data_IF_999806666039
#
_entry.id   IF_999806666039
#
_cell.length_a   1.000
_cell.length_b   1.000
_cell.length_c   1.000
_cell.angle_alpha   90.00
_cell.angle_beta   90.00
_cell.angle_gamma   90.00
#
_symmetry.space_group_name_H-M   'P 1'
#
loop_
_entity.id
_entity.type
_entity.pdbx_description
1 polymer ?
#
# COMPACT_ATOMS: atom_id res chain seq x y z
N UNK A 1 19.11 -11.75 -39.73
CA UNK A 1 19.83 -11.49 -38.19
C UNK A 1 18.99 -10.21 -37.42
N UNK A 2 18.55 -9.56 -37.99
CA UNK A 2 17.95 -8.09 -37.19
C UNK A 2 16.76 -8.91 -36.79
N UNK A 3 15.82 -10.05 -37.17
CA UNK A 3 14.48 -10.41 -36.73
C UNK A 3 15.43 -11.01 -35.60
N UNK A 4 16.49 -11.70 -35.80
CA UNK A 4 16.43 -12.69 -34.27
C UNK A 4 17.25 -12.20 -33.16
N UNK A 5 17.47 -10.47 -33.70
CA UNK A 5 17.82 -9.65 -31.94
C UNK A 5 16.57 -9.06 -31.41
N UNK A 6 15.62 -8.80 -32.70
CA UNK A 6 14.04 -8.72 -31.78
C UNK A 6 13.79 -9.88 -31.38
N UNK A 7 13.40 -10.83 -31.92
CA UNK A 7 13.29 -11.84 -31.31
C UNK A 7 13.45 -12.41 -30.07
N UNK A 8 15.07 -12.01 -29.74
CA UNK A 8 16.03 -12.49 -28.33
C UNK A 8 15.58 -11.50 -27.81
N UNK A 9 14.95 -10.14 -27.66
CA UNK A 9 14.86 -9.22 -26.80
C UNK A 9 13.25 -9.47 -25.90
N UNK A 10 12.09 -9.77 -27.18
CA UNK A 10 11.42 -10.05 -26.35
C UNK A 10 11.25 -11.53 -25.70
N UNK A 11 12.16 -12.14 -25.86
CA UNK A 11 12.52 -13.38 -25.27
C UNK A 11 13.03 -13.57 -23.75
N UNK A 12 14.30 -12.37 -24.34
CA UNK A 12 14.72 -11.79 -22.70
C UNK A 12 13.71 -11.33 -21.92
N UNK A 13 12.75 -10.38 -22.22
CA UNK A 13 11.60 -9.78 -21.41
C UNK A 13 10.99 -10.78 -21.28
N UNK A 14 10.51 -12.18 -21.90
CA UNK A 14 9.15 -12.97 -21.07
C UNK A 14 10.21 -13.61 -19.82
N UNK A 15 11.44 -13.98 -20.30
CA UNK A 15 12.45 -14.84 -19.02
C UNK A 15 12.60 -13.88 -18.09
N UNK A 16 12.96 -12.56 -18.15
CA UNK A 16 12.51 -11.33 -16.88
C UNK A 16 11.71 -11.39 -16.13
N UNK A 17 10.53 -11.49 -16.86
CA UNK A 17 9.03 -11.93 -16.22
C UNK A 17 9.07 -12.88 -15.46
N UNK A 18 9.61 -13.50 -16.18
CA UNK A 18 9.34 -15.24 -15.47
C UNK A 18 10.48 -15.01 -14.07
N UNK A 19 11.46 -14.55 -14.40
CA UNK A 19 12.34 -14.48 -13.40
C UNK A 19 12.04 -13.40 -11.57
N UNK A 20 11.08 -12.93 -12.35
CA UNK A 20 10.66 -11.27 -10.87
C UNK A 20 9.17 -12.67 -10.77
N UNK A 21 8.91 -13.22 -11.39
CA UNK A 21 7.75 -13.90 -10.57
C UNK A 21 8.34 -15.05 -9.61
N UNK A 22 9.60 -15.61 -10.19
CA UNK A 22 10.16 -16.62 -9.37
C UNK A 22 10.73 -16.58 -8.27
N UNK A 23 10.89 -15.09 -8.36
CA UNK A 23 11.93 -14.27 -7.39
C UNK A 23 10.80 -15.03 -5.58
N UNK A 24 9.91 -14.55 -5.67
CA UNK A 24 8.80 -14.84 -4.93
C UNK A 24 8.34 -16.25 -4.67
N UNK A 25 7.87 -17.15 -3.38
CA UNK A 25 7.54 -18.29 -3.23
C UNK A 25 5.88 -17.99 -3.41
N UNK A 26 5.15 -19.35 -4.40
CA UNK A 26 3.64 -18.96 -4.94
C UNK A 26 2.47 -18.96 -3.81
N UNK A 27 3.28 -18.70 -2.64
CA UNK A 27 2.02 -17.97 -1.32
C UNK A 27 2.42 -16.27 -1.22
N UNK A 28 3.70 -16.27 -1.64
CA UNK A 28 4.04 -14.40 -1.41
C UNK A 28 3.38 -14.24 -2.72
N UNK A 29 3.37 -14.70 -4.04
CA UNK A 29 2.28 -14.17 -5.43
C UNK A 29 1.17 -14.21 -4.87
N UNK A 30 0.46 -14.94 -4.70
CA UNK A 30 -0.63 -14.76 -3.82
C UNK A 30 -1.56 -13.92 -2.93
N UNK A 31 -0.40 -13.72 -2.27
CA UNK A 31 -0.73 -12.65 -1.13
C UNK A 31 -0.44 -11.65 -1.88
N UNK A 32 0.37 -11.40 -2.76
CA UNK A 32 0.36 -9.71 -3.34
C UNK A 32 -0.59 -9.36 -4.22
N UNK A 33 -1.38 -10.77 -4.46
CA UNK A 33 -2.49 -10.62 -5.81
C UNK A 33 -3.97 -10.65 -5.63
N UNK A 34 -3.82 -11.04 -3.88
CA UNK A 34 -5.08 -10.44 -2.94
C UNK A 34 -5.07 -9.00 -2.69
N UNK A 35 -3.89 -8.74 -2.43
CA UNK A 35 -3.80 -7.04 -1.59
C UNK A 35 -3.92 -6.58 -3.14
N UNK A 36 -3.60 -6.67 -4.22
CA UNK A 36 -4.15 -6.09 -5.42
C UNK A 36 -5.38 -5.93 -5.98
N UNK A 37 -5.92 -7.02 -5.11
CA UNK A 37 -7.49 -7.23 -5.84
C UNK A 37 -8.39 -6.12 -4.77
N UNK A 38 -7.70 -6.10 -3.34
CA UNK A 38 -8.46 -5.28 -2.35
C UNK A 38 -8.61 -4.16 -3.40
N UNK A 39 -7.19 -3.39 -3.42
CA UNK A 39 -6.99 -2.39 -4.21
C UNK A 39 -7.77 -1.91 -5.58
N UNK A 40 -8.24 -3.00 -6.29
CA UNK A 40 -8.54 -2.91 -7.63
C UNK A 40 -10.16 -3.08 -7.61
N UNK A 41 -10.94 -3.26 -6.24
CA UNK A 41 -11.98 -3.16 -6.12
C UNK A 41 -12.49 -1.60 -5.35
N UNK A 42 -11.44 -1.25 -5.19
CA UNK A 42 -11.20 0.18 -3.97
C UNK A 42 -11.24 1.42 -5.07
N UNK A 43 -10.24 1.03 -6.35
CA UNK A 43 -10.41 2.14 -7.37
C UNK A 43 -11.91 1.79 -8.41
N UNK A 44 -12.51 0.65 -8.70
CA UNK A 44 -13.49 0.38 -9.11
C UNK A 44 -14.55 1.49 -8.50
N UNK A 45 -14.91 1.22 -7.59
CA UNK A 45 -16.00 1.91 -6.72
C UNK A 45 -15.86 3.01 -6.51
N UNK A 46 -14.71 3.65 -6.87
CA UNK A 46 -14.12 5.43 -6.66
C UNK A 46 -14.00 5.99 -7.95
N UNK A 47 -14.06 5.30 -9.55
CA UNK A 47 -13.75 5.27 -10.85
C UNK A 47 -12.35 5.80 -11.04
N UNK A 48 -11.20 5.17 -10.33
CA UNK A 48 -9.77 5.34 -10.44
C UNK A 48 -9.01 4.03 -11.18
N UNK A 49 -8.07 4.71 -11.66
CA UNK A 49 -7.39 3.66 -12.30
C UNK A 49 -6.20 2.79 -11.08
N UNK A 50 -6.76 1.11 -11.38
CA UNK A 50 -5.65 0.43 -10.48
C UNK A 50 -4.36 0.17 -11.02
N UNK A 51 -4.83 -0.01 -12.46
CA UNK A 51 -3.39 -0.82 -13.09
C UNK A 51 -2.89 0.47 -14.92
N UNK A 52 -2.28 1.00 -14.78
CA UNK A 52 -1.80 1.57 -14.03
C UNK A 52 -2.21 2.25 -12.96
N UNK A 53 -1.59 2.95 -11.55
CA UNK A 53 -2.34 3.61 -10.96
C UNK A 53 -0.82 4.34 -10.53
N UNK A 54 -1.26 5.93 -9.73
CA UNK A 54 -0.15 6.68 -9.29
C UNK A 54 -0.64 6.89 -8.13
N UNK A 55 0.74 8.12 -7.51
CA UNK A 55 0.75 8.06 -6.31
C UNK A 55 -0.35 8.79 -5.46
N UNK A 56 -0.82 9.26 -5.81
CA UNK A 56 -2.12 10.17 -5.34
C UNK A 56 -3.41 9.09 -5.21
N UNK A 57 -3.88 8.42 -6.06
CA UNK A 57 -4.83 7.19 -5.86
C UNK A 57 -4.06 6.70 -4.96
N UNK A 58 -2.98 5.95 -4.79
CA UNK A 58 -2.28 5.28 -3.45
C UNK A 58 -2.49 5.91 -2.31
N UNK A 59 -2.21 6.89 -2.20
CA UNK A 59 -2.19 7.90 -0.79
C UNK A 59 -3.69 7.76 -0.53
N UNK A 60 -4.83 7.97 -1.59
CA UNK A 60 -6.51 7.71 -0.80
C UNK A 60 -6.50 6.03 -0.45
N UNK A 61 -6.44 5.41 -1.54
CA UNK A 61 -6.31 3.91 -0.80
C UNK A 61 -5.61 3.84 0.90
N UNK A 62 -4.61 4.35 1.14
CA UNK A 62 -4.04 4.15 2.40
C UNK A 62 -4.84 4.95 3.50
N UNK A 63 -4.82 6.22 3.26
CA UNK A 63 -6.13 6.99 3.98
C UNK A 63 -6.81 5.84 4.53
N UNK A 64 -7.81 5.30 3.50
CA UNK A 64 -9.54 4.30 3.76
C UNK A 64 -8.77 2.85 4.22
N UNK A 65 -7.74 2.68 3.99
CA UNK A 65 -7.41 1.61 4.81
C UNK A 65 -6.70 1.59 6.41
N UNK A 66 -6.55 2.99 6.23
CA UNK A 66 -6.08 3.28 7.97
C UNK A 66 -7.17 3.75 8.95
N UNK A 67 -8.13 3.16 8.56
CA UNK A 67 -9.49 3.49 9.67
C UNK A 67 -9.65 2.17 10.36
N UNK A 68 -9.32 1.03 9.23
CA UNK A 68 -9.11 -0.22 10.13
C UNK A 68 -8.40 -1.23 10.31
N UNK A 69 -6.81 -0.93 9.39
CA UNK A 69 -5.83 -1.92 8.98
C UNK A 69 -4.73 -1.20 10.63
N UNK A 70 -3.57 -2.29 10.43
CA UNK A 70 -2.89 -2.00 11.41
C UNK A 70 -1.76 -1.38 9.97
N UNK A 71 -0.77 -0.44 10.71
CA UNK A 71 0.55 0.51 9.84
C UNK A 71 1.34 -0.26 8.63
N UNK A 72 1.67 -1.51 10.00
CA UNK A 72 2.37 -2.72 9.09
C UNK A 72 1.64 -3.44 8.03
N UNK A 73 0.10 -3.45 8.18
CA UNK A 73 -0.66 -3.44 6.97
C UNK A 73 -0.60 -2.80 5.25
N UNK A 74 -1.00 -1.37 5.78
CA UNK A 74 -0.45 -0.58 4.61
C UNK A 74 0.77 -0.25 4.31
N UNK A 75 2.08 -0.60 4.91
CA UNK A 75 3.14 -0.67 4.58
C UNK A 75 3.01 -2.42 3.22
N UNK A 76 2.36 -3.21 3.53
CA UNK A 76 2.49 -4.47 2.86
C UNK A 76 1.69 -3.98 2.16
N UNK A 77 0.79 -3.94 1.94
CA UNK A 77 -0.65 -3.44 0.55
C UNK A 77 0.65 -2.55 -0.43
N UNK A 78 1.07 -1.38 0.12
CA UNK A 78 2.21 -0.87 -0.74
C UNK A 78 3.14 -1.81 -1.67
N UNK A 79 3.74 -2.42 -0.77
CA UNK A 79 4.76 -3.43 -1.46
C UNK A 79 4.18 -4.18 -2.16
N UNK A 80 3.09 -5.18 -2.28
CA UNK A 80 2.24 -5.81 -3.00
C UNK A 80 1.94 -4.92 -4.35
N UNK A 81 0.86 -3.44 -4.48
CA UNK A 81 0.91 -2.79 -5.04
C UNK A 81 1.78 -3.00 -5.96
N UNK A 82 3.13 -2.17 -5.66
CA UNK A 82 4.89 -2.27 -6.15
C UNK A 82 4.78 -3.36 -6.71
N UNK A 83 4.96 -4.45 -5.98
CA UNK A 83 5.48 -5.86 -7.18
C UNK A 83 4.59 -6.33 -8.32
N UNK A 84 3.19 -5.97 -7.68
CA UNK A 84 2.14 -6.10 -9.34
C UNK A 84 2.40 -5.29 -10.81
N UNK A 85 2.70 -4.26 -9.93
CA UNK A 85 2.86 -2.86 -11.48
C UNK A 85 4.43 -3.18 -11.61
N UNK A 86 5.57 -3.92 -11.11
CA UNK A 86 6.62 -4.12 -11.74
C UNK A 86 6.41 -5.60 -12.88
N UNK A 87 5.37 -6.38 -12.32
CA UNK A 87 5.39 -7.55 -12.82
C UNK A 87 5.03 -7.45 -14.17
N UNK A 88 3.90 -5.94 -14.20
CA UNK A 88 3.10 -5.48 -15.50
C UNK A 88 3.77 -4.62 -16.13
N UNK A 89 4.79 -4.18 -15.73
CA UNK A 89 6.10 -3.44 -16.69
C UNK A 89 5.14 -2.15 -16.41
N UNK A 90 4.72 -1.28 -15.25
CA UNK A 90 4.72 -0.48 -14.66
C UNK A 90 5.61 -0.05 -13.58
N UNK A 91 6.14 1.25 -13.78
CA UNK A 91 6.72 1.95 -12.71
C UNK A 91 5.32 2.95 -11.48
N UNK A 92 5.60 2.60 -10.66
CA UNK A 92 4.84 3.34 -9.28
C UNK A 92 5.96 3.69 -8.09
N UNK A 93 5.81 5.21 -7.74
CA UNK A 93 6.69 5.73 -7.20
C UNK A 93 6.04 5.70 -5.71
N UNK A 94 6.61 4.84 -4.79
CA UNK A 94 6.50 4.56 -3.53
C UNK A 94 6.64 5.35 -2.61
N UNK A 95 7.59 5.84 -3.15
CA UNK A 95 8.56 6.94 -2.23
C UNK A 95 8.55 8.66 -2.56
N UNK A 96 7.05 8.72 -3.20
CA UNK A 96 6.25 9.90 -3.75
C UNK A 96 5.98 10.68 -2.05
N UNK A 97 6.45 12.06 -1.98
CA UNK A 97 6.13 12.93 -1.09
C UNK A 97 4.57 12.23 -0.40
N UNK A 98 3.38 12.41 -1.60
CA UNK A 98 1.87 12.03 -1.20
C UNK A 98 1.76 10.98 -0.55
N UNK A 99 3.02 9.97 -0.89
CA UNK A 99 2.83 8.47 0.08
C UNK A 99 3.04 8.96 1.29
N UNK A 100 4.69 9.23 1.23
CA UNK A 100 5.30 9.29 2.65
C UNK A 100 4.66 10.47 3.54
N UNK A 101 4.55 11.24 3.27
CA UNK A 101 4.04 12.29 4.29
C UNK A 101 2.52 11.64 4.61
N UNK A 102 1.77 10.80 3.99
CA UNK A 102 0.46 10.63 4.72
C UNK A 102 0.83 9.38 5.31
N UNK A 103 2.15 8.64 4.97
CA UNK A 103 2.39 7.49 5.75
C UNK A 103 3.04 7.65 7.37
N UNK A 104 3.41 9.41 7.36
CA UNK A 104 4.15 9.70 8.31
C UNK A 104 3.22 10.20 9.58
N UNK A 105 1.83 10.35 8.63
CA UNK A 105 0.63 11.32 9.54
C UNK A 105 -0.16 10.49 10.05
N UNK A 106 -0.05 8.96 9.71
CA UNK A 106 -1.01 8.26 9.94
C UNK A 106 -0.41 7.23 11.20
N UNK A 107 0.92 7.10 11.03
CA UNK A 107 2.47 6.16 11.81
C UNK A 107 2.12 7.24 13.30
N UNK A 108 2.37 8.58 13.49
CA UNK A 108 1.66 9.61 14.44
C UNK A 108 0.44 9.31 14.97
N UNK A 109 -0.64 9.10 14.46
CA UNK A 109 -1.77 9.38 15.03
C UNK A 109 -1.92 7.56 15.68
N UNK A 110 -1.62 6.33 15.23
CA UNK A 110 -1.53 5.47 15.29
C UNK A 110 -0.74 4.93 16.30
N UNK A 111 0.35 5.47 16.39
CA UNK A 111 1.38 5.46 17.36
C UNK A 111 1.14 5.72 18.95
N UNK A 112 0.56 7.60 18.95
CA UNK A 112 -0.05 8.20 20.10
C UNK A 112 -1.05 7.18 20.50
N UNK A 113 -2.02 6.86 19.70
CA UNK A 113 -3.42 5.79 19.83
C UNK A 113 -2.69 4.62 20.32
N UNK A 114 -1.60 3.66 20.28
CA UNK A 114 -1.46 2.74 21.04
C UNK A 114 -0.40 3.14 21.91
N UNK A 115 0.54 3.95 22.36
CA UNK A 115 0.85 4.71 23.59
C UNK A 115 -0.21 4.67 24.55
N UNK A 116 -1.40 5.20 24.29
CA UNK A 116 -2.12 5.72 25.34
C UNK A 116 -2.90 4.45 25.88
N UNK A 117 -3.11 3.08 24.71
CA UNK A 117 -3.44 1.54 24.83
C UNK A 117 -2.31 1.11 26.15
N UNK A 118 -1.19 1.27 25.95
CA UNK A 118 -0.28 0.31 26.84
C UNK A 118 0.62 1.27 28.28
N UNK A 119 0.21 0.98 29.23
CA UNK A 119 -0.67 0.83 29.83
C UNK A 119 -1.78 2.40 30.18
N UNK A 120 -3.24 2.15 29.49
CA UNK A 120 -4.52 2.99 30.03
C UNK A 120 -4.35 3.25 31.03
N UNK A 121 -4.00 4.26 32.17
CA UNK A 121 -4.57 4.22 33.32
C UNK A 121 -5.79 5.06 33.33
N UNK A 122 -6.71 4.61 34.31
CA UNK A 122 -8.09 5.55 34.41
C UNK A 122 -8.16 7.02 34.49
N UNK A 123 -7.12 7.78 34.78
CA UNK A 123 -6.87 9.32 34.94
C UNK A 123 -6.91 9.24 33.65
N UNK A 124 -5.87 8.61 32.46
CA UNK A 124 -5.26 9.13 31.56
C UNK A 124 -6.68 8.76 29.84
N UNK A 125 -7.74 7.81 30.65
CA UNK A 125 -8.44 7.98 29.55
C UNK A 125 -9.99 8.89 30.37
N UNK A 126 -9.78 9.48 31.17
CA UNK A 126 -10.89 10.43 31.57
C UNK A 126 -10.31 12.07 30.84
N UNK A 127 -8.98 12.00 31.10
CA UNK A 127 -8.06 13.21 30.12
C UNK A 127 -8.44 12.84 28.35
N UNK A 128 -8.94 11.97 28.20
CA UNK A 128 -8.80 11.54 26.18
C UNK A 128 -10.23 11.85 26.19
N UNK A 129 -11.19 11.54 26.81
CA UNK A 129 -12.71 11.99 27.39
C UNK A 129 -12.68 13.30 27.03
N UNK A 130 -12.36 14.02 28.31
CA UNK A 130 -12.53 15.71 28.35
C UNK A 130 -11.98 16.06 27.15
N UNK A 131 -10.80 15.84 26.36
CA UNK A 131 -10.11 16.53 25.40
C UNK A 131 -11.35 16.65 24.12
N UNK A 132 -11.87 14.85 23.88
CA UNK A 132 -12.66 15.10 22.85
C UNK A 132 -14.28 15.88 23.08
N UNK A 133 -14.65 16.23 24.58
CA UNK A 133 -15.69 16.66 25.06
C UNK A 133 -15.54 17.92 24.34
N UNK A 134 -14.33 18.41 25.22
CA UNK A 134 -13.71 19.89 24.65
C UNK A 134 -13.70 20.40 23.35
N UNK A 135 -13.51 19.44 22.44
CA UNK A 135 -13.35 19.34 20.98
C UNK A 135 -14.67 19.75 20.61
N UNK A 136 -15.46 18.94 21.10
CA UNK A 136 -17.33 18.88 20.25
C UNK A 136 -17.69 19.68 21.11
N UNK A 137 -17.58 20.94 21.78
CA UNK A 137 -18.07 22.38 22.25
C UNK A 137 -18.10 23.15 21.26
#
# INVERSE_FOLDING_TARGET
MMNNLISDIKSLELETIKNLKNSKSANTLRAYQADFKDFSVFCAKNGLSSMPTDPKILSLYLTHLSATSKFSTLKRRIASISVIHKIKGHYLDTKHPVIMENLHGIKRVKGSYQKAKKPILINDLKLIIKAINDINK
#
